data_IF_316455674239
#
_entry.id   IF_316455674239
#
_cell.length_a   1.000
_cell.length_b   1.000
_cell.length_c   1.000
_cell.angle_alpha   90.00
_cell.angle_beta   90.00
_cell.angle_gamma   90.00
#
_symmetry.space_group_name_H-M   'P 1'
#
loop_
_entity.id
_entity.type
_entity.pdbx_description
1 polymer ?
#
# COMPACT_ATOMS: atom_id res chain seq x y z
N UNK A 1 -6.25 -7.10 5.68
CA UNK A 1 -5.81 -7.18 3.58
C UNK A 1 -5.45 -8.56 4.27
N UNK A 2 -5.22 -9.43 3.25
CA UNK A 2 -4.56 -10.84 2.56
C UNK A 2 -3.74 -11.05 1.69
N UNK A 3 -2.71 -11.61 1.30
CA UNK A 3 -1.73 -11.72 0.22
C UNK A 3 -1.29 -13.25 0.01
N UNK A 4 -1.28 -13.55 -1.26
CA UNK A 4 -1.62 -14.75 -1.66
C UNK A 4 -0.45 -14.51 -2.91
N UNK A 5 0.24 -16.11 -3.11
CA UNK A 5 0.98 -16.09 -3.98
C UNK A 5 0.54 -16.50 -5.72
N UNK A 6 1.34 -15.47 -6.51
CA UNK A 6 1.07 -15.69 -7.67
C UNK A 6 1.08 -17.39 -8.18
N UNK A 7 1.77 -18.21 -7.98
CA UNK A 7 2.08 -19.63 -8.01
C UNK A 7 0.76 -20.36 -7.23
N UNK A 8 0.22 -19.84 -6.15
CA UNK A 8 -0.92 -20.32 -5.74
C UNK A 8 -0.41 -21.70 -4.11
N UNK A 9 1.05 -22.23 -4.30
CA UNK A 9 1.23 -23.13 -3.75
C UNK A 9 2.23 -22.34 -2.23
N UNK A 10 1.44 -21.16 -1.98
CA UNK A 10 2.61 -20.76 -0.69
C UNK A 10 1.32 -20.28 0.23
N UNK A 11 1.12 -20.04 1.89
CA UNK A 11 0.27 -19.74 2.45
C UNK A 11 -0.07 -18.43 2.48
N UNK A 12 -1.34 -18.24 3.00
CA UNK A 12 -1.70 -16.59 2.51
C UNK A 12 -1.41 -16.33 3.84
N UNK A 13 -0.63 -14.71 3.86
CA UNK A 13 -0.08 -14.06 4.55
C UNK A 13 -0.91 -12.79 4.90
N UNK A 14 -0.55 -12.33 6.11
CA UNK A 14 -0.95 -10.64 6.00
C UNK A 14 -0.21 -9.87 5.33
N UNK A 15 -0.09 -8.33 5.53
CA UNK A 15 1.06 -7.42 4.95
C UNK A 15 2.41 -7.30 5.31
N UNK A 16 2.24 -7.64 6.79
CA UNK A 16 3.99 -7.00 7.28
C UNK A 16 4.81 -8.82 7.32
N UNK A 17 3.73 -9.57 7.07
CA UNK A 17 4.50 -11.30 7.03
C UNK A 17 4.81 -11.28 5.68
N UNK A 18 3.97 -10.79 4.43
CA UNK A 18 4.85 -10.70 3.22
C UNK A 18 5.52 -9.42 3.01
N UNK A 19 5.63 -8.22 3.65
CA UNK A 19 7.19 -7.21 3.52
C UNK A 19 8.11 -8.06 4.19
N UNK A 20 8.10 -8.52 5.08
CA UNK A 20 9.51 -9.10 5.31
C UNK A 20 9.70 -10.73 5.33
N UNK A 21 8.77 -11.40 4.19
CA UNK A 21 9.31 -12.40 3.42
C UNK A 21 9.74 -11.97 2.35
N UNK A 22 9.49 -11.12 1.22
CA UNK A 22 10.10 -10.29 0.24
C UNK A 22 9.46 -11.34 -1.04
N UNK A 23 10.04 -12.61 -1.06
CA UNK A 23 9.85 -13.63 -2.12
C UNK A 23 8.89 -14.64 -1.52
N UNK A 24 7.71 -15.28 -2.36
CA UNK A 24 6.98 -16.18 -1.40
C UNK A 24 7.76 -17.16 -1.25
N UNK A 25 7.48 -18.48 -0.72
CA UNK A 25 8.01 -20.17 -0.92
C UNK A 25 8.33 -20.66 -1.75
N UNK A 26 7.29 -20.24 -2.86
CA UNK A 26 7.07 -21.81 -4.00
C UNK A 26 7.98 -20.51 -5.49
N UNK A 27 8.37 -19.50 -4.53
CA UNK A 27 9.35 -18.32 -5.91
C UNK A 27 8.22 -17.60 -6.63
N UNK A 28 6.85 -17.70 -6.18
CA UNK A 28 6.25 -16.91 -6.86
C UNK A 28 6.11 -15.29 -6.22
N UNK A 29 5.39 -14.21 -6.15
CA UNK A 29 5.00 -12.40 -5.81
C UNK A 29 3.98 -12.90 -5.02
N UNK A 30 3.84 -12.00 -4.31
CA UNK A 30 2.68 -11.73 -2.98
C UNK A 30 1.58 -10.43 -3.81
N UNK A 31 0.62 -10.71 -3.69
CA UNK A 31 -0.62 -10.07 -4.52
C UNK A 31 -1.78 -9.95 -4.06
N UNK A 32 -2.26 -8.76 -3.45
CA UNK A 32 -3.72 -8.68 -2.48
C UNK A 32 -4.62 -9.84 -3.04
N UNK A 33 -5.36 -10.75 -1.88
CA UNK A 33 -6.24 -11.94 -1.89
C UNK A 33 -7.36 -11.06 -2.33
N UNK A 34 -7.72 -9.90 -2.65
CA UNK A 34 -8.71 -9.11 -3.13
C UNK A 34 -8.42 -7.26 -3.49
N UNK A 35 -9.16 -7.06 -4.31
CA UNK A 35 -8.04 -5.32 -4.96
C UNK A 35 -9.02 -4.69 -3.92
N UNK A 36 -8.45 -3.96 -3.15
CA UNK A 36 -8.90 -2.38 -3.15
C UNK A 36 -9.65 -1.81 -4.53
N UNK A 37 -11.08 -1.37 -4.12
CA UNK A 37 -12.16 -0.65 -5.35
C UNK A 37 -12.00 0.62 -4.54
N UNK A 38 -12.06 1.91 -5.87
CA UNK A 38 -12.88 3.43 -5.84
C UNK A 38 -13.51 3.61 -6.46
N UNK A 39 -14.75 3.93 -5.73
CA UNK A 39 -16.15 4.94 -6.55
C UNK A 39 -15.39 6.03 -7.58
N UNK A 40 -15.90 6.27 -8.35
CA UNK A 40 -15.72 7.14 -9.37
C UNK A 40 -15.75 8.56 -8.33
N UNK A 41 -16.59 8.59 -7.72
CA UNK A 41 -16.82 9.88 -6.44
C UNK A 41 -15.17 9.82 -5.41
N UNK A 42 -15.17 8.42 -4.49
CA UNK A 42 -14.02 8.91 -3.91
C UNK A 42 -12.19 8.68 -5.15
N UNK A 43 -12.44 8.40 -6.26
CA UNK A 43 -11.45 9.14 -7.36
C UNK A 43 -11.23 10.31 -7.38
N UNK A 44 -12.80 11.01 -7.49
CA UNK A 44 -12.32 12.46 -7.88
C UNK A 44 -12.03 13.26 -6.48
N UNK A 45 -12.61 12.50 -5.65
CA UNK A 45 -11.93 13.39 -3.88
C UNK A 45 -10.49 13.04 -4.19
N UNK A 46 -9.81 12.57 -5.11
CA UNK A 46 -8.24 12.03 -4.91
C UNK A 46 -7.76 13.25 -5.43
N UNK A 47 -8.03 14.04 -6.29
CA UNK A 47 -7.88 15.36 -7.25
C UNK A 47 -7.72 16.32 -5.89
N UNK A 48 -6.10 16.71 -6.58
CA UNK A 48 -5.79 18.32 -5.70
C UNK A 48 -5.13 17.75 -4.64
N UNK A 49 -5.17 16.83 -4.00
CA UNK A 49 -4.74 16.08 -2.66
C UNK A 49 -3.14 16.50 -2.77
N UNK A 50 -2.29 16.95 -1.68
CA UNK A 50 -1.00 16.50 -1.86
C UNK A 50 -0.22 15.18 -2.18
N UNK A 51 0.72 14.98 -2.58
CA UNK A 51 1.07 13.54 -2.64
C UNK A 51 1.09 12.40 -1.61
N UNK A 52 1.50 13.18 -0.57
CA UNK A 52 1.26 12.34 1.13
C UNK A 52 0.37 12.12 1.11
N UNK A 53 -0.90 12.73 1.03
CA UNK A 53 -2.25 12.35 1.49
C UNK A 53 -3.21 11.54 0.32
N UNK A 54 -2.03 11.61 -0.71
CA UNK A 54 -2.99 10.64 -1.85
C UNK A 54 -2.63 9.26 -1.96
N UNK A 55 -1.23 9.57 -1.87
CA UNK A 55 -0.22 7.92 -1.56
C UNK A 55 -0.65 7.19 -0.26
N UNK A 56 -1.53 8.25 1.11
CA UNK A 56 -1.85 6.97 2.35
C UNK A 56 -3.51 6.80 1.63
N UNK A 57 -3.99 7.75 1.17
CA UNK A 57 -5.06 6.87 0.58
C UNK A 57 -5.21 5.89 -0.38
N UNK A 58 -4.48 5.60 -0.91
CA UNK A 58 -4.09 4.89 -2.17
C UNK A 58 -3.25 3.45 -1.56
N UNK A 59 -2.22 3.34 -0.61
CA UNK A 59 -1.45 2.55 0.36
C UNK A 59 -2.22 1.87 1.39
N UNK A 60 -2.91 2.90 2.20
CA UNK A 60 -3.79 2.55 3.39
C UNK A 60 -4.81 0.95 3.18
N UNK A 61 -5.47 0.74 2.06
CA UNK A 61 -6.29 -0.60 2.03
C UNK A 61 -5.91 -1.21 1.84
N UNK A 62 -4.68 -1.50 1.21
CA UNK A 62 -3.23 -2.48 0.86
C UNK A 62 -2.52 -2.95 2.37
N UNK A 63 -2.54 -2.01 3.44
CA UNK A 63 -1.78 -2.39 4.46
C UNK A 63 -2.66 -2.56 5.25
N UNK A 64 -3.97 -2.28 5.56
CA UNK A 64 -5.36 -2.71 6.25
C UNK A 64 -4.91 -2.79 8.03
N UNK A 65 -4.83 -3.41 8.89
CA UNK A 65 -4.97 -3.29 9.83
C UNK A 65 -3.59 -3.53 10.46
N UNK A 66 -2.21 -3.78 9.37
CA UNK A 66 -0.93 -4.00 9.88
C UNK A 66 -0.21 -3.02 10.80
N UNK A 67 -0.51 -1.74 10.29
CA UNK A 67 0.11 -0.50 10.85
C UNK A 67 -0.86 0.16 11.41
N UNK A 68 -0.74 0.98 12.63
CA UNK A 68 -1.43 1.97 13.26
C UNK A 68 -1.54 3.09 12.19
N UNK A 69 -3.19 3.69 11.88
CA UNK A 69 -3.72 5.00 11.07
C UNK A 69 -2.56 6.30 11.39
N UNK A 70 -2.51 6.32 12.50
CA UNK A 70 -1.23 7.19 12.67
C UNK A 70 -0.05 7.26 12.28
N UNK A 71 0.99 5.88 12.95
CA UNK A 71 1.83 6.02 12.05
C UNK A 71 2.21 5.83 10.30
N UNK A 72 1.05 4.83 10.21
CA UNK A 72 1.21 4.95 8.54
C UNK A 72 1.10 6.44 7.77
N UNK A 73 0.25 7.16 8.12
CA UNK A 73 0.79 8.28 8.09
C UNK A 73 1.73 8.95 8.19
N UNK A 74 2.69 8.75 9.43
CA UNK A 74 3.53 9.73 9.46
C UNK A 74 4.86 9.06 8.59
N UNK A 75 5.01 7.41 8.38
CA UNK A 75 5.71 6.75 7.26
C UNK A 75 5.47 7.53 5.93
N UNK A 76 3.86 7.43 5.89
CA UNK A 76 3.97 7.90 4.11
C UNK A 76 4.40 9.55 4.36
N UNK A 77 4.23 10.39 4.76
CA UNK A 77 4.66 11.75 4.70
C UNK A 77 6.48 11.99 5.15
N UNK A 78 7.50 10.86 5.81
CA UNK A 78 8.27 11.24 6.00
C UNK A 78 9.33 10.27 4.95
N UNK A 79 8.67 9.30 4.24
CA UNK A 79 9.14 8.76 2.72
C UNK A 79 9.39 9.70 1.94
N UNK A 80 8.56 10.75 1.67
CA UNK A 80 8.51 12.00 0.55
C UNK A 80 9.32 13.03 1.07
N UNK A 81 9.73 13.55 2.04
CA UNK A 81 9.67 14.74 2.53
C UNK A 81 11.25 15.26 2.04
N UNK A 82 12.12 14.12 1.64
CA UNK A 82 13.49 14.64 1.33
C UNK A 82 13.23 14.77 -0.41
N UNK A 83 11.63 15.09 -1.22
CA UNK A 83 12.31 15.40 -2.66
C UNK A 83 11.88 16.77 -2.90
N UNK A 84 13.30 17.12 -3.85
CA UNK A 84 13.40 18.56 -4.07
C UNK A 84 11.92 19.00 -4.77
N UNK A 85 10.83 18.39 -5.36
CA UNK A 85 9.75 18.98 -5.42
C UNK A 85 8.41 18.82 -4.73
N UNK A 86 7.81 20.10 -4.58
CA UNK A 86 6.64 19.81 -3.49
C UNK A 86 5.26 18.47 -4.06
N UNK A 87 5.52 18.59 -5.81
CA UNK A 87 4.66 17.45 -6.64
C UNK A 87 5.54 16.36 -6.53
N UNK A 88 6.53 16.07 -6.01
CA UNK A 88 7.21 14.37 -5.78
C UNK A 88 7.76 14.05 -7.08
N UNK A 89 6.29 13.93 -7.93
CA UNK A 89 6.72 13.65 -9.25
C UNK A 89 6.11 14.14 -10.54
N UNK A 90 6.38 15.37 -10.65
CA UNK A 90 6.21 16.23 -11.74
C UNK A 90 5.77 15.80 -13.28
#
# INVERSE_FOLDING_TARGET
>A
MKYISTRGDAPTLDFADVLLAGLARDGGLYVPEEWPHFSAEEIAELAGLPYDALALRIVAPFVGAAIAPADLRRLVADSWAGFDHAAVAP
#
